data_IF_586030341728
#
_entry.id   IF_586030341728
#
_cell.length_a   1.000
_cell.length_b   1.000
_cell.length_c   1.000
_cell.angle_alpha   90.00
_cell.angle_beta   90.00
_cell.angle_gamma   90.00
#
_symmetry.space_group_name_H-M   'P 1'
#
loop_
_entity.id
_entity.type
_entity.pdbx_description
1 polymer ?
#
# COMPACT_ATOMS: atom_id res chain seq x y z
N UNK A 1 -6.48 -15.05 1.44
CA UNK A 1 -6.41 -14.41 2.43
C UNK A 1 -4.98 -14.26 2.25
N UNK A 2 -4.89 -12.68 1.78
CA UNK A 2 -3.54 -11.69 1.77
C UNK A 2 -2.84 -12.14 3.05
N UNK A 3 -1.75 -12.06 3.42
CA UNK A 3 -0.55 -11.73 4.25
C UNK A 3 0.23 -10.83 4.23
N UNK A 4 -0.30 -9.67 4.86
CA UNK A 4 1.13 -8.27 4.94
C UNK A 4 2.13 -8.34 5.95
N UNK A 5 3.22 -8.59 5.47
CA UNK A 5 4.33 -8.12 6.60
C UNK A 5 3.61 -6.76 7.19
N UNK A 6 4.72 -6.80 8.57
CA UNK A 6 4.23 -5.55 9.01
C UNK A 6 5.11 -4.43 8.90
N UNK A 7 5.73 -4.04 7.79
CA UNK A 7 6.54 -2.95 7.18
C UNK A 7 4.67 -2.29 6.27
N UNK A 8 4.17 -3.52 5.21
CA UNK A 8 3.19 -2.99 5.00
C UNK A 8 1.84 -2.81 5.60
N UNK A 9 1.84 -3.47 6.66
CA UNK A 9 0.42 -2.63 7.27
C UNK A 9 0.52 -1.32 8.10
N UNK A 10 2.09 -1.42 8.78
CA UNK A 10 2.59 -0.07 9.18
C UNK A 10 2.12 1.13 7.97
N UNK A 11 2.24 0.68 6.72
CA UNK A 11 2.55 1.96 5.42
C UNK A 11 1.11 2.03 5.49
N UNK A 12 0.01 0.91 5.51
CA UNK A 12 -1.31 0.85 5.23
C UNK A 12 -1.79 1.71 6.09
N UNK A 13 -1.42 1.64 7.78
CA UNK A 13 -1.79 2.46 9.05
C UNK A 13 -1.51 3.85 8.92
N UNK A 14 0.03 4.02 8.52
CA UNK A 14 0.43 5.72 8.44
C UNK A 14 -0.56 5.76 7.33
N UNK A 15 -0.48 5.67 6.39
CA UNK A 15 -0.98 6.26 4.63
C UNK A 15 -2.34 6.73 4.92
N UNK A 16 -3.03 5.31 4.77
CA UNK A 16 -4.54 5.62 5.15
C UNK A 16 -5.37 5.63 5.87
N UNK A 17 -4.61 5.50 7.22
CA UNK A 17 -4.93 5.66 8.79
C UNK A 17 -5.92 4.39 9.31
N UNK A 18 -5.75 3.27 8.66
CA UNK A 18 -6.26 1.78 8.49
C UNK A 18 -5.77 0.96 10.33
N UNK A 19 -6.84 0.37 10.49
CA UNK A 19 -6.37 -0.57 11.48
C UNK A 19 -5.83 -1.84 10.86
N UNK A 20 -5.04 -2.87 11.50
CA UNK A 20 -5.55 -3.82 10.93
C UNK A 20 -6.40 -4.72 11.29
N UNK A 21 -7.45 -4.37 12.27
CA UNK A 21 -9.05 -5.12 12.19
C UNK A 21 -9.48 -4.31 10.73
N UNK A 22 -9.36 -2.96 10.30
CA UNK A 22 -10.12 -2.86 9.06
C UNK A 22 -9.69 -3.29 7.83
N UNK A 23 -8.15 -3.76 7.96
CA UNK A 23 -7.54 -3.88 6.82
C UNK A 23 -7.92 -5.33 6.67
N UNK A 24 -8.21 -6.35 7.62
CA UNK A 24 -8.64 -7.66 7.26
C UNK A 24 -10.19 -7.65 6.85
N UNK A 25 -10.96 -6.16 7.25
CA UNK A 25 -12.20 -6.29 6.54
C UNK A 25 -12.83 -5.03 5.51
N UNK A 26 -11.44 -4.92 4.88
CA UNK A 26 -11.51 -4.59 3.88
C UNK A 26 -12.35 -5.30 2.77
N UNK A 27 -13.23 -4.56 1.91
CA UNK A 27 -13.66 -4.92 0.69
C UNK A 27 -12.97 -5.27 -0.85
N UNK A 28 -13.18 -6.07 -1.62
CA UNK A 28 -12.23 -6.09 -3.34
C UNK A 28 -12.25 -4.58 -3.81
N UNK A 29 -13.38 -3.92 -3.58
CA UNK A 29 -13.46 -2.73 -3.77
C UNK A 29 -12.95 -1.24 -3.34
N UNK A 30 -12.35 -1.75 -1.86
CA UNK A 30 -11.90 -0.56 -1.14
C UNK A 30 -9.92 -1.27 -1.32
N UNK A 31 -9.90 -2.22 -1.67
CA UNK A 31 -8.55 -2.71 -1.68
C UNK A 31 -8.47 -2.10 -3.36
N UNK A 32 -9.01 -2.43 -4.41
CA UNK A 32 -8.88 -1.56 -5.59
C UNK A 32 -8.42 -0.11 -5.52
N UNK A 33 -9.40 0.88 -4.71
CA UNK A 33 -8.87 2.22 -4.45
C UNK A 33 -7.32 2.05 -3.47
N UNK A 34 -7.12 1.31 -2.71
CA UNK A 34 -5.50 1.52 -1.94
C UNK A 34 -4.49 0.86 -3.28
N UNK A 35 -5.21 0.27 -4.07
CA UNK A 35 -4.44 -0.19 -5.07
C UNK A 35 -4.26 0.95 -5.84
N UNK A 36 -5.23 1.92 -6.16
CA UNK A 36 -4.86 3.16 -7.55
C UNK A 36 -4.32 3.95 -6.76
N UNK A 37 -4.33 4.47 -5.11
CA UNK A 37 -3.56 5.48 -4.61
C UNK A 37 -1.94 4.94 -4.37
N UNK A 38 -2.04 4.07 -4.73
CA UNK A 38 -0.40 3.29 -3.71
C UNK A 38 -0.05 3.14 -5.53
N UNK A 39 -0.59 3.28 -6.40
CA UNK A 39 -0.14 3.50 -7.93
C UNK A 39 0.84 4.99 -8.14
N UNK A 40 -0.33 5.82 -7.41
CA UNK A 40 -0.02 7.05 -7.53
C UNK A 40 0.94 7.34 -6.75
N UNK A 41 1.27 6.52 -5.33
CA UNK A 41 2.54 6.95 -4.34
C UNK A 41 3.88 6.49 -5.39
N UNK A 42 3.91 5.51 -6.67
CA UNK A 42 5.04 4.81 -6.67
C UNK A 42 5.26 6.33 -7.76
N UNK A 43 3.99 6.66 -8.43
CA UNK A 43 4.45 7.53 -9.27
C UNK A 43 4.87 8.94 -9.04
N UNK A 44 4.75 9.29 -8.14
CA UNK A 44 4.67 10.82 -7.59
C UNK A 44 6.21 10.49 -6.60
N UNK A 45 6.67 9.89 -5.64
CA UNK A 45 7.69 8.94 -5.67
C UNK A 45 9.13 9.07 -6.64
N UNK A 46 8.65 8.62 -7.93
CA UNK A 46 9.91 8.80 -8.72
C UNK A 46 9.68 9.82 -9.30
N UNK A 47 8.97 10.78 -9.38
CA UNK A 47 9.19 12.40 -9.52
C UNK A 47 9.61 13.32 -8.60
N UNK A 48 10.03 12.91 -7.11
CA UNK A 48 10.70 13.79 -6.16
C UNK A 48 11.26 13.20 -6.08
N UNK A 49 12.99 13.44 -6.14
CA UNK A 49 14.07 13.94 -6.18
C UNK A 49 14.49 13.07 -5.07
N UNK A 50 14.95 11.45 -4.24
CA UNK A 50 16.10 11.00 -3.84
C UNK A 50 16.26 11.25 -2.59
N UNK A 51 15.28 12.08 -1.27
CA UNK A 51 15.66 12.30 -0.14
C UNK A 51 14.53 11.75 0.77
N UNK A 52 13.08 11.33 0.31
CA UNK A 52 12.33 10.92 1.07
C UNK A 52 11.61 9.54 1.77
N UNK A 53 12.47 8.45 1.76
CA UNK A 53 11.91 6.98 1.80
C UNK A 53 11.88 6.06 0.68
N UNK A 54 13.39 5.81 0.14
CA UNK A 54 13.19 4.42 -0.70
C UNK A 54 12.51 3.30 -0.70
N UNK A 55 11.64 2.88 1.01
CA UNK A 55 11.39 2.01 0.84
C UNK A 55 9.31 1.91 0.54
N UNK A 56 8.68 3.55 0.56
CA UNK A 56 7.37 3.62 0.39
C UNK A 56 6.76 2.95 -1.48
N UNK A 57 7.87 3.41 -2.27
CA UNK A 57 7.31 2.25 -4.15
C UNK A 57 7.20 1.12 -3.73
N UNK A 58 8.58 0.64 -2.98
CA UNK A 58 8.86 -0.84 -2.80
C UNK A 58 7.67 -1.55 -2.05
N UNK A 59 6.74 -0.91 -0.97
CA UNK A 59 5.89 -0.96 -0.25
C UNK A 59 4.63 -1.13 -0.81
N UNK A 60 4.34 -0.17 -1.56
CA UNK A 60 3.45 -0.19 -2.55
C UNK A 60 3.12 -0.69 -3.46
N UNK A 61 4.36 -1.43 -4.41
CA UNK A 61 4.24 -1.83 -5.72
C UNK A 61 3.85 -3.96 -4.54
N UNK A 62 4.77 -3.91 -3.67
CA UNK A 62 4.42 -5.16 -3.27
C UNK A 62 2.87 -5.58 -2.37
N UNK A 63 1.98 -4.17 -2.20
CA UNK A 63 0.85 -4.63 -1.37
C UNK A 63 0.29 -4.60 -3.18
N UNK A 64 0.61 -4.18 -3.73
CA UNK A 64 -0.46 -4.12 -5.47
C UNK A 64 0.23 -5.29 -5.49
N UNK A 65 1.10 -6.27 -5.52
CA UNK A 65 1.19 -7.64 -6.44
C UNK A 65 1.04 -8.67 -5.60
N UNK A 66 0.62 -8.53 -4.63
CA UNK A 66 -0.82 -9.04 -3.52
C UNK A 66 -2.17 -8.60 -4.00
N UNK A 67 -2.37 -7.52 -3.85
CA UNK A 67 -3.73 -7.75 -4.28
C UNK A 67 -4.03 -8.06 -5.88
N UNK A 68 -3.51 -7.61 -6.66
CA UNK A 68 -3.60 -8.94 -7.99
C UNK A 68 -3.55 -9.95 -7.95
N UNK A 69 -3.38 -10.50 -7.00
CA UNK A 69 -3.38 -12.48 -6.69
C UNK A 69 -4.49 -12.71 -6.09
N UNK A 70 -5.70 -12.12 -5.89
CA UNK A 70 -6.38 -11.97 -5.02
C UNK A 70 -7.78 -12.91 -6.40
#
# INVERSE_FOLDING_TARGET
>A
MIVFTNRELEFLQKEFGLSAENIAALSEDEWMEIADQCFDIELEGDLSDGSKMPDRCGIAAGIMDKLAQL
#
